data_IF_368110103034
#
_entry.id   IF_368110103034
#
_cell.length_a   1.000
_cell.length_b   1.000
_cell.length_c   1.000
_cell.angle_alpha   90.00
_cell.angle_beta   90.00
_cell.angle_gamma   90.00
#
_symmetry.space_group_name_H-M   'P 1'
#
loop_
_entity.id
_entity.type
_entity.pdbx_description
1 polymer ?
#
# COMPACT_ATOMS: atom_id res chain seq x y z
N UNK A 1 57.75 21.17 -41.50
CA UNK A 1 56.98 22.26 -41.34
C UNK A 1 56.12 22.13 -42.79
N UNK A 2 54.90 23.23 -42.19
CA UNK A 2 54.04 23.12 -41.05
C UNK A 2 52.80 22.04 -40.72
N UNK A 3 52.13 21.98 -40.05
CA UNK A 3 51.49 22.74 -38.71
C UNK A 3 50.08 23.25 -38.93
N UNK A 4 49.25 22.53 -38.54
CA UNK A 4 47.49 23.19 -38.00
C UNK A 4 47.03 21.91 -37.48
N UNK A 5 46.92 22.24 -36.15
CA UNK A 5 45.54 21.80 -35.16
C UNK A 5 44.33 20.71 -34.96
N UNK A 6 45.16 19.84 -34.40
CA UNK A 6 43.89 18.64 -33.97
C UNK A 6 43.27 19.70 -32.69
N UNK A 7 42.13 19.84 -32.73
CA UNK A 7 41.16 20.61 -31.61
C UNK A 7 40.22 19.35 -30.73
N UNK A 8 41.73 19.38 -29.67
CA UNK A 8 41.29 18.79 -28.14
C UNK A 8 40.31 19.44 -27.85
N UNK A 9 38.50 19.17 -27.73
CA UNK A 9 37.46 20.48 -26.56
C UNK A 9 38.16 19.35 -24.78
N UNK A 10 39.18 19.60 -24.01
CA UNK A 10 39.02 19.11 -22.81
C UNK A 10 38.23 20.09 -22.17
N UNK A 11 36.95 19.09 -21.81
CA UNK A 11 35.95 19.11 -20.74
C UNK A 11 36.41 19.15 -19.19
N UNK A 12 36.52 20.20 -18.84
CA UNK A 12 36.89 20.24 -17.24
C UNK A 12 35.84 19.75 -16.20
N UNK A 13 36.37 18.28 -16.29
CA UNK A 13 35.73 17.42 -14.97
C UNK A 13 35.25 18.06 -13.54
N UNK A 14 34.79 19.89 -13.01
CA UNK A 14 34.50 20.32 -12.26
C UNK A 14 33.25 19.30 -11.76
N UNK A 15 33.04 18.38 -10.53
CA UNK A 15 31.64 18.10 -10.19
C UNK A 15 31.74 19.13 -9.14
N UNK A 16 30.49 19.75 -9.41
CA UNK A 16 29.68 20.99 -8.52
C UNK A 16 28.91 20.29 -7.55
N UNK A 17 28.96 20.20 -6.18
CA UNK A 17 28.39 19.63 -5.46
C UNK A 17 26.78 20.30 -5.36
N UNK A 18 26.21 19.41 -5.24
CA UNK A 18 24.12 19.45 -5.26
C UNK A 18 24.72 19.94 -3.99
N UNK A 19 24.12 21.31 -3.44
CA UNK A 19 23.37 21.94 -2.26
C UNK A 19 22.29 21.65 -2.18
N UNK A 20 21.72 20.69 -1.87
CA UNK A 20 20.25 20.67 -1.24
C UNK A 20 20.06 21.88 -0.19
N UNK A 21 19.74 22.81 -0.80
CA UNK A 21 19.01 24.16 0.13
C UNK A 21 18.16 23.37 0.73
N UNK A 22 17.66 22.89 2.16
CA UNK A 22 16.53 22.74 3.22
C UNK A 22 15.82 24.43 3.05
N UNK A 23 15.10 24.54 2.14
CA UNK A 23 13.80 25.76 2.58
C UNK A 23 13.06 25.53 4.11
N UNK A 24 13.48 25.50 4.89
CA UNK A 24 12.88 25.34 6.00
C UNK A 24 12.04 26.95 6.27
N UNK A 25 10.89 27.02 5.78
CA UNK A 25 9.94 28.42 6.15
C UNK A 25 9.23 27.65 7.35
N UNK A 26 10.04 28.85 8.16
CA UNK A 26 9.23 29.26 9.33
C UNK A 26 7.84 29.59 9.75
N UNK A 27 7.04 28.57 10.43
CA UNK A 27 5.89 28.98 10.83
C UNK A 27 6.05 28.92 12.64
N UNK A 28 7.23 29.66 12.90
CA UNK A 28 6.71 30.29 14.46
C UNK A 28 5.45 31.74 14.38
N UNK A 29 4.30 31.52 14.47
CA UNK A 29 3.61 32.17 15.47
C UNK A 29 1.85 31.96 15.82
N UNK A 30 1.75 31.27 16.85
CA UNK A 30 0.96 31.65 17.95
C UNK A 30 1.18 30.72 18.83
N UNK A 31 2.09 31.45 20.36
CA UNK A 31 2.43 30.82 21.23
C UNK A 31 1.02 31.44 21.91
N UNK A 32 0.79 30.23 22.54
CA UNK A 32 -0.52 30.74 24.08
C UNK A 32 -0.06 29.97 25.22
N UNK A 33 1.26 30.26 25.76
CA UNK A 33 1.29 29.96 27.18
C UNK A 33 0.68 29.08 27.68
N UNK A 34 0.92 27.74 28.59
CA UNK A 34 0.64 28.01 29.74
C UNK A 34 1.56 26.45 30.31
N UNK A 35 1.94 26.08 31.28
CA UNK A 35 3.54 25.83 31.84
C UNK A 35 3.87 24.20 32.03
N UNK A 36 5.10 23.94 31.64
CA UNK A 36 5.93 22.05 32.06
C UNK A 36 5.16 22.44 33.25
N UNK A 37 4.80 20.98 33.17
CA UNK A 37 4.56 20.39 34.49
C UNK A 37 4.78 18.86 34.05
N UNK A 38 6.32 18.45 34.58
CA UNK A 38 6.87 17.47 34.37
C UNK A 38 5.61 16.23 35.55
N UNK A 39 5.22 15.30 34.52
CA UNK A 39 4.49 14.24 34.83
C UNK A 39 5.51 13.05 34.20
N UNK A 40 5.64 12.27 34.80
CA UNK A 40 6.26 10.70 34.67
C UNK A 40 4.96 10.24 33.75
N UNK A 41 4.93 9.73 32.59
CA UNK A 41 4.00 8.88 32.13
C UNK A 41 4.26 7.76 31.86
N UNK A 42 4.15 6.71 32.91
CA UNK A 42 4.75 5.29 32.92
C UNK A 42 4.81 4.70 31.40
N UNK A 43 5.76 2.94 31.38
CA UNK A 43 5.70 2.79 30.57
C UNK A 43 4.33 1.97 29.64
N UNK A 44 3.79 2.28 28.74
CA UNK A 44 2.10 2.05 28.68
C UNK A 44 2.73 0.93 27.51
N UNK A 45 2.35 -0.17 28.26
CA UNK A 45 2.34 -1.30 27.72
C UNK A 45 0.90 -1.83 26.73
N UNK A 46 1.14 -0.85 25.79
CA UNK A 46 -0.28 -0.94 24.86
C UNK A 46 -0.26 -2.14 23.88
N UNK A 47 -0.24 -3.33 24.42
CA UNK A 47 -0.48 -4.27 23.49
C UNK A 47 -2.19 -4.08 23.24
N UNK A 48 -2.16 -3.27 22.47
CA UNK A 48 -3.44 -2.66 21.83
C UNK A 48 -3.74 -3.72 20.65
N UNK A 49 -4.58 -4.61 20.96
CA UNK A 49 -5.24 -5.59 19.98
C UNK A 49 -5.41 -5.31 18.72
N UNK A 50 -4.98 -5.91 17.40
CA UNK A 50 -4.91 -5.31 16.21
C UNK A 50 -6.17 -5.50 15.85
N UNK A 51 -7.29 -4.13 15.28
CA UNK A 51 -8.59 -4.24 15.27
C UNK A 51 -8.79 -5.52 14.07
N UNK A 52 -9.78 -6.16 14.26
CA UNK A 52 -10.38 -6.50 13.37
C UNK A 52 -11.24 -6.43 12.26
N UNK A 53 -10.24 -6.01 11.23
CA UNK A 53 -11.20 -5.48 9.90
C UNK A 53 -12.31 -6.23 9.70
N UNK A 54 -13.51 -5.88 9.28
CA UNK A 54 -14.37 -6.23 9.48
C UNK A 54 -14.66 -7.02 7.82
N UNK A 55 -13.84 -8.28 7.57
CA UNK A 55 -13.66 -8.00 5.73
C UNK A 55 -15.28 -8.88 5.28
N UNK A 56 -15.32 -8.36 4.12
CA UNK A 56 -16.91 -8.69 3.93
C UNK A 56 -17.05 -10.33 4.04
N UNK A 57 -18.04 -10.61 4.22
CA UNK A 57 -18.23 -12.02 3.63
C UNK A 57 -18.21 -12.14 2.47
N UNK A 58 -17.73 -13.24 2.38
CA UNK A 58 -18.25 -13.80 0.52
C UNK A 58 -19.44 -15.12 0.54
N UNK A 59 -20.62 -13.97 0.17
CA UNK A 59 -21.81 -14.92 0.04
C UNK A 59 -21.63 -15.20 -1.40
N UNK A 60 -21.80 -16.69 -0.97
CA UNK A 60 -21.39 -17.38 -2.16
C UNK A 60 -22.89 -17.47 -3.29
N UNK A 61 -24.17 -17.73 -2.71
CA UNK A 61 -25.12 -17.19 -3.69
C UNK A 61 -25.28 -16.22 -4.38
N UNK A 62 -25.19 -14.92 -3.62
CA UNK A 62 -25.05 -13.81 -4.39
C UNK A 62 -24.47 -13.51 -5.61
N UNK A 63 -22.74 -13.89 -5.06
CA UNK A 63 -21.78 -14.27 -5.80
C UNK A 63 -22.46 -15.08 -7.21
N UNK A 64 -22.57 -16.48 -6.87
CA UNK A 64 -23.25 -17.21 -8.43
C UNK A 64 -24.21 -16.46 -9.30
N UNK A 65 -25.65 -15.80 -8.64
CA UNK A 65 -26.65 -14.89 -9.14
C UNK A 65 -25.81 -13.96 -10.18
N UNK A 66 -24.92 -13.40 -9.48
CA UNK A 66 -24.18 -12.11 -10.12
C UNK A 66 -23.34 -12.61 -11.50
N UNK A 67 -22.78 -14.15 -11.39
CA UNK A 67 -21.93 -14.85 -12.16
C UNK A 67 -22.66 -15.00 -13.68
N UNK A 68 -24.18 -15.65 -12.91
CA UNK A 68 -25.46 -16.24 -13.95
C UNK A 68 -25.73 -14.88 -15.23
N UNK A 69 -25.69 -13.42 -14.20
CA UNK A 69 -26.17 -12.61 -14.89
C UNK A 69 -25.21 -11.86 -15.95
N UNK A 70 -23.81 -12.29 -15.66
CA UNK A 70 -22.78 -11.80 -16.41
C UNK A 70 -22.67 -12.70 -17.46
N UNK A 71 -22.72 -13.96 -17.48
CA UNK A 71 -23.02 -15.57 -18.66
C UNK A 71 -24.32 -14.76 -19.56
N UNK A 72 -25.38 -14.18 -19.26
CA UNK A 72 -26.58 -13.80 -19.99
C UNK A 72 -26.15 -12.99 -20.61
N UNK A 73 -25.69 -11.84 -19.70
CA UNK A 73 -25.38 -10.54 -20.66
C UNK A 73 -24.70 -10.95 -22.01
N UNK A 74 -23.31 -11.94 -21.66
CA UNK A 74 -22.74 -12.20 -22.61
C UNK A 74 -23.40 -13.31 -23.51
N UNK A 75 -24.61 -13.90 -23.57
CA UNK A 75 -25.17 -14.58 -24.77
C UNK A 75 -26.06 -13.45 -25.38
N UNK A 76 -26.70 -12.52 -24.14
CA UNK A 76 -27.13 -11.41 -25.30
C UNK A 76 -26.79 -10.29 -26.23
N UNK A 77 -25.16 -10.04 -25.85
CA UNK A 77 -24.34 -9.66 -26.75
C UNK A 77 -23.57 -10.55 -27.68
N UNK A 78 -23.92 -11.64 -28.02
CA UNK A 78 -23.91 -12.36 -29.24
C UNK A 78 -22.97 -13.41 -28.66
N UNK A 79 -22.42 -13.60 -27.52
CA UNK A 79 -21.68 -14.98 -28.01
C UNK A 79 -22.04 -16.47 -27.84
N UNK A 80 -21.80 -17.37 -28.34
CA UNK A 80 -22.42 -18.33 -29.53
C UNK A 80 -22.93 -19.14 -28.02
N UNK A 81 -24.24 -18.98 -28.32
CA UNK A 81 -24.92 -19.67 -27.50
C UNK A 81 -24.88 -21.84 -27.44
N UNK A 82 -23.91 -22.44 -28.41
CA UNK A 82 -23.65 -23.39 -28.59
C UNK A 82 -22.77 -23.81 -27.31
N UNK A 83 -22.05 -22.78 -27.20
CA UNK A 83 -20.69 -23.01 -26.20
C UNK A 83 -21.51 -22.05 -24.54
N UNK A 84 -22.55 -21.85 -24.31
CA UNK A 84 -23.08 -21.44 -23.15
C UNK A 84 -22.95 -22.67 -22.22
N UNK A 85 -22.84 -23.97 -22.27
CA UNK A 85 -22.57 -24.65 -21.18
C UNK A 85 -21.26 -25.04 -20.69
N UNK A 86 -20.25 -24.67 -21.90
CA UNK A 86 -19.12 -24.78 -22.02
C UNK A 86 -18.21 -23.17 -21.22
N UNK A 87 -18.89 -22.11 -21.51
CA UNK A 87 -18.40 -21.45 -20.70
C UNK A 87 -19.19 -21.47 -19.50
N UNK A 88 -20.30 -21.35 -18.86
CA UNK A 88 -20.26 -21.96 -17.24
C UNK A 88 -19.20 -22.98 -16.58
N UNK A 89 -18.94 -23.97 -17.27
CA UNK A 89 -18.64 -25.14 -16.64
C UNK A 89 -16.99 -24.50 -16.67
N UNK A 90 -16.00 -23.25 -17.34
CA UNK A 90 -14.77 -22.61 -17.41
C UNK A 90 -14.80 -21.70 -16.03
N UNK A 91 -16.20 -20.85 -15.83
CA UNK A 91 -16.24 -19.92 -15.33
C UNK A 91 -16.73 -20.62 -13.60
N UNK A 92 -17.42 -21.61 -13.28
CA UNK A 92 -17.27 -22.30 -11.81
C UNK A 92 -16.01 -23.26 -11.65
N UNK A 93 -15.39 -23.66 -12.77
CA UNK A 93 -13.89 -24.62 -12.45
C UNK A 93 -12.98 -23.99 -11.41
N UNK A 94 -13.03 -22.37 -11.07
CA UNK A 94 -11.94 -21.66 -10.41
C UNK A 94 -13.19 -20.73 -9.47
N UNK A 95 -12.87 -20.62 -8.01
CA UNK A 95 -13.23 -19.84 -7.04
C UNK A 95 -12.61 -18.69 -6.44
N UNK A 96 -12.75 -17.84 -7.69
CA UNK A 96 -12.21 -16.68 -8.31
C UNK A 96 -13.08 -15.39 -7.72
N UNK A 97 -13.89 -15.43 -7.96
CA UNK A 97 -15.44 -14.42 -7.97
C UNK A 97 -15.55 -14.03 -6.70
N UNK A 98 -15.78 -12.68 -6.43
CA UNK A 98 -15.98 -11.86 -4.75
C UNK A 98 -17.28 -10.91 -5.32
N UNK A 99 -17.44 -10.57 -4.47
CA UNK A 99 -18.61 -9.41 -4.83
C UNK A 99 -18.29 -8.05 -3.89
N UNK A 100 -17.76 -8.75 -2.39
CA UNK A 100 -16.90 -7.42 -1.54
C UNK A 100 -15.41 -8.28 -1.54
N UNK A 101 -14.32 -7.56 -1.42
CA UNK A 101 -12.82 -7.90 -0.66
C UNK A 101 -12.81 -7.86 0.37
N UNK A 102 -12.92 -9.47 0.69
CA UNK A 102 -13.33 -10.42 1.99
C UNK A 102 -11.45 -10.82 2.32
N UNK A 103 -11.63 -11.39 3.91
CA UNK A 103 -10.88 -12.65 4.51
C UNK A 103 -10.65 -13.74 3.66
N UNK A 104 -10.45 -13.56 2.66
CA UNK A 104 -9.80 -14.80 1.91
C UNK A 104 -8.81 -15.68 2.74
N UNK A 105 -8.65 -16.59 2.36
CA UNK A 105 -7.52 -17.65 3.43
C UNK A 105 -6.34 -16.95 2.82
N UNK A 106 -5.07 -17.16 3.54
CA UNK A 106 -3.89 -16.80 2.60
C UNK A 106 -3.37 -18.06 1.66
N UNK A 107 -2.60 -17.73 0.90
CA UNK A 107 -2.05 -18.54 -0.40
C UNK A 107 -1.75 -19.78 0.86
N UNK A 108 -1.48 -21.17 -0.21
CA UNK A 108 -0.89 -22.37 -0.26
C UNK A 108 0.47 -22.30 -0.37
N UNK A 109 0.95 -21.53 0.31
CA UNK A 109 2.47 -21.34 0.07
C UNK A 109 3.38 -20.97 1.25
N UNK A 110 4.66 -21.39 1.42
CA UNK A 110 5.44 -20.82 2.93
C UNK A 110 5.27 -19.21 3.31
N UNK A 111 4.61 -19.09 4.64
CA UNK A 111 4.78 -17.78 4.73
C UNK A 111 6.06 -17.26 4.24
N UNK A 112 6.09 -15.67 4.18
CA UNK A 112 7.31 -14.82 3.99
C UNK A 112 7.92 -14.73 5.01
N UNK A 113 9.51 -15.30 4.93
CA UNK A 113 10.26 -14.99 6.31
C UNK A 113 11.10 -13.74 6.02
N UNK A 114 11.30 -12.83 6.41
CA UNK A 114 12.16 -11.87 6.89
C UNK A 114 13.45 -12.37 7.56
N UNK A 115 14.54 -11.85 6.95
CA UNK A 115 16.14 -11.90 7.29
C UNK A 115 16.59 -10.51 7.47
N UNK A 116 17.08 -10.44 9.30
CA UNK A 116 18.16 -9.46 9.28
C UNK A 116 19.05 -9.24 8.54
N UNK A 117 19.44 -7.93 8.98
CA UNK A 117 21.12 -8.03 8.05
C UNK A 117 21.97 -7.94 9.65
N UNK A 118 23.19 -8.59 9.66
CA UNK A 118 24.18 -8.57 10.66
C UNK A 118 24.30 -7.15 11.94
N UNK A 119 23.89 -7.65 12.91
CA UNK A 119 24.23 -5.88 13.97
C UNK A 119 22.93 -5.44 13.85
N UNK A 120 21.64 -5.60 13.19
CA UNK A 120 20.77 -4.84 13.49
C UNK A 120 19.91 -4.99 14.82
N UNK A 121 19.53 -3.81 15.44
CA UNK A 121 18.70 -3.96 16.70
C UNK A 121 16.90 -3.44 16.57
N UNK A 122 16.36 -4.05 17.15
CA UNK A 122 15.25 -3.67 17.19
C UNK A 122 14.93 -1.73 17.67
N UNK A 123 13.92 -1.35 17.47
CA UNK A 123 13.84 -0.14 17.59
C UNK A 123 12.17 0.06 17.90
N UNK A 124 11.71 0.57 18.24
CA UNK A 124 10.11 0.99 18.96
C UNK A 124 10.06 2.66 18.38
N UNK A 125 9.27 2.84 17.34
CA UNK A 125 9.16 3.85 16.90
C UNK A 125 8.47 4.48 17.75
N UNK A 126 8.14 6.28 18.04
CA UNK A 126 6.84 6.47 18.60
C UNK A 126 5.81 6.75 17.50
N UNK A 127 4.56 6.71 18.09
CA UNK A 127 3.09 6.57 17.16
C UNK A 127 2.99 8.05 16.51
N UNK A 128 2.76 7.91 15.37
CA UNK A 128 2.34 9.59 14.67
C UNK A 128 1.12 9.74 15.05
N UNK A 129 1.28 11.08 15.26
CA UNK A 129 -0.10 12.05 15.94
C UNK A 129 -0.75 11.73 14.62
N UNK A 130 -2.16 11.64 14.86
CA UNK A 130 -2.61 12.19 13.67
C UNK A 130 -3.99 12.86 14.32
N UNK A 131 -4.78 13.67 12.93
CA UNK A 131 -5.65 14.23 13.66
C UNK A 131 -6.82 13.90 13.68
N UNK A 132 -7.76 13.96 14.28
CA UNK A 132 -9.01 13.67 15.36
C UNK A 132 -10.13 13.08 13.76
N UNK A 133 -10.02 13.44 12.64
CA UNK A 133 -10.28 13.20 11.16
C UNK A 133 -9.96 11.92 10.50
N UNK A 134 -8.41 11.90 10.72
CA UNK A 134 -7.52 11.17 10.15
C UNK A 134 -7.88 9.59 11.09
N UNK A 135 -7.92 9.86 12.09
CA UNK A 135 -7.81 8.74 13.32
C UNK A 135 -9.22 8.16 13.33
N UNK A 136 -10.03 8.51 12.60
CA UNK A 136 -11.74 8.04 12.24
C UNK A 136 -11.60 7.52 11.06
N UNK A 137 -11.04 7.93 10.17
CA UNK A 137 -11.06 7.22 8.71
C UNK A 137 -10.04 5.81 9.06
N UNK A 138 -9.23 5.84 9.77
CA UNK A 138 -8.23 4.60 10.16
C UNK A 138 -8.69 3.30 11.01
N UNK A 139 -9.74 3.74 11.60
CA UNK A 139 -10.75 3.18 12.52
C UNK A 139 -11.56 1.99 11.84
#
# INVERSE_FOLDING_TARGET
MPGTVSLEIDHPSDAHPIVMANAAQKVEDILHEAPASSTNVGDGDDDEAIPEVAAGANDAEATRIAVEALIQSALDDGFPADKGEHLRTIVYAYDVWRLVLGNDPPAYVEPMRFRMKTGCRPYKAKARKYAPEYQAFLE
#
